data_IF_623670979620
#
_entry.id   IF_623670979620
#
_cell.length_a   1.000
_cell.length_b   1.000
_cell.length_c   1.000
_cell.angle_alpha   90.00
_cell.angle_beta   90.00
_cell.angle_gamma   90.00
#
_symmetry.space_group_name_H-M   'P 1'
#
loop_
_entity.id
_entity.type
_entity.pdbx_description
1 polymer ?
2 non-polymer ?
3 water ?
#
# COMPACT_ATOMS: atom_id res chain seq x y z
N UNK A 1 -12.75 22.92 4.18
CA UNK A 1 -11.93 24.14 4.04
C UNK A 1 -10.76 24.13 5.02
N UNK A 2 -9.59 24.50 4.54
CA UNK A 2 -8.38 24.53 5.37
C UNK A 2 -8.22 23.21 6.11
N UNK A 3 -7.60 22.23 5.46
CA UNK A 3 -7.39 20.91 6.06
C UNK A 3 -6.06 20.79 6.77
N UNK A 4 -6.07 20.11 7.91
CA UNK A 4 -4.88 19.88 8.71
C UNK A 4 -4.24 18.57 8.22
N UNK A 5 -3.42 18.68 7.18
CA UNK A 5 -2.77 17.49 6.61
C UNK A 5 -1.96 16.71 7.63
N UNK A 6 -1.41 17.41 8.63
CA UNK A 6 -0.64 16.72 9.64
C UNK A 6 -1.52 15.77 10.43
N UNK A 7 -2.73 16.20 10.78
CA UNK A 7 -3.62 15.33 11.53
C UNK A 7 -4.16 14.20 10.66
N UNK A 8 -4.37 14.47 9.38
CA UNK A 8 -4.86 13.42 8.50
C UNK A 8 -3.77 12.36 8.37
N UNK A 9 -2.51 12.80 8.32
CA UNK A 9 -1.38 11.87 8.23
C UNK A 9 -1.41 10.98 9.48
N UNK A 10 -1.60 11.59 10.65
CA UNK A 10 -1.66 10.84 11.90
C UNK A 10 -2.84 9.86 11.86
N UNK A 11 -3.95 10.29 11.30
CA UNK A 11 -5.14 9.44 11.18
C UNK A 11 -4.83 8.22 10.30
N UNK A 12 -4.17 8.45 9.17
CA UNK A 12 -3.83 7.37 8.25
C UNK A 12 -2.99 6.33 8.99
N UNK A 13 -2.08 6.78 9.86
CA UNK A 13 -1.27 5.84 10.59
C UNK A 13 -2.14 5.04 11.56
N UNK A 14 -3.23 5.64 12.03
CA UNK A 14 -4.14 4.93 12.93
C UNK A 14 -4.84 3.83 12.13
N UNK A 15 -5.10 4.08 10.85
CA UNK A 15 -5.74 3.07 10.03
C UNK A 15 -4.80 1.87 9.94
N UNK A 16 -3.52 2.12 9.70
CA UNK A 16 -2.57 1.02 9.61
C UNK A 16 -2.47 0.27 10.94
N UNK A 17 -2.58 0.98 12.07
CA UNK A 17 -2.54 0.27 13.35
C UNK A 17 -3.75 -0.67 13.44
N UNK A 18 -4.87 -0.23 12.87
CA UNK A 18 -6.10 -1.02 12.88
C UNK A 18 -6.02 -2.25 11.98
N UNK A 19 -5.05 -2.26 11.06
CA UNK A 19 -4.87 -3.38 10.14
C UNK A 19 -3.80 -4.37 10.63
N UNK A 20 -3.18 -4.08 11.76
CA UNK A 20 -2.14 -4.96 12.28
C UNK A 20 -2.60 -6.35 12.68
N UNK A 21 -1.85 -7.35 12.25
CA UNK A 21 -2.13 -8.75 12.57
C UNK A 21 -1.03 -9.21 13.54
N UNK A 22 -1.33 -10.24 14.33
CA UNK A 22 -0.35 -10.77 15.27
C UNK A 22 -0.43 -10.15 16.66
N UNK A 23 0.69 -10.19 17.38
CA UNK A 23 0.77 -9.63 18.72
C UNK A 23 1.00 -8.13 18.63
N UNK A 24 0.09 -7.36 19.23
CA UNK A 24 0.18 -5.91 19.21
C UNK A 24 1.05 -5.39 20.34
N UNK A 25 1.78 -4.29 20.09
CA UNK A 25 2.68 -3.68 21.09
C UNK A 25 1.95 -3.00 22.24
N UNK A 26 2.68 -2.82 23.35
CA UNK A 26 2.14 -2.17 24.53
C UNK A 26 1.74 -0.73 24.23
N UNK A 27 2.39 -0.11 23.24
CA UNK A 27 2.08 1.27 22.89
C UNK A 27 1.07 1.42 21.76
N UNK A 28 0.31 0.37 21.49
CA UNK A 28 -0.72 0.41 20.44
C UNK A 28 -1.68 1.56 20.77
N UNK A 29 -2.05 2.34 19.75
CA UNK A 29 -2.95 3.47 19.97
C UNK A 29 -4.40 3.09 19.65
N UNK A 30 -4.58 2.22 18.66
CA UNK A 30 -5.93 1.76 18.32
C UNK A 30 -6.11 0.53 19.22
N UNK A 31 -6.50 0.79 20.46
CA UNK A 31 -6.65 -0.24 21.48
C UNK A 31 -7.87 -1.15 21.44
N UNK A 32 -8.82 -0.90 20.54
CA UNK A 32 -9.95 -1.81 20.48
C UNK A 32 -9.53 -3.06 19.69
N UNK A 33 -8.39 -2.95 19.00
CA UNK A 33 -7.85 -4.10 18.26
C UNK A 33 -7.07 -4.96 19.27
N UNK A 34 -7.16 -6.27 19.13
CA UNK A 34 -6.49 -7.20 20.05
C UNK A 34 -5.58 -8.17 19.32
N UNK A 35 -4.73 -8.87 20.08
CA UNK A 35 -3.83 -9.85 19.50
C UNK A 35 -4.67 -10.87 18.73
N UNK A 36 -4.21 -11.25 17.54
CA UNK A 36 -4.95 -12.20 16.72
C UNK A 36 -4.04 -12.90 15.71
N UNK A 37 -4.56 -13.95 15.10
CA UNK A 37 -3.82 -14.72 14.11
C UNK A 37 -2.45 -15.11 14.65
N UNK A 38 -2.43 -15.58 15.91
CA UNK A 38 -1.20 -15.95 16.57
C UNK A 38 -0.69 -17.35 16.18
N UNK A 39 -1.45 -18.04 15.34
CA UNK A 39 -1.07 -19.38 14.91
C UNK A 39 -0.64 -19.41 13.44
N UNK A 40 -0.50 -18.23 12.82
CA UNK A 40 -0.10 -18.17 11.42
C UNK A 40 1.29 -18.78 11.27
N UNK A 41 1.40 -19.79 10.41
CA UNK A 41 2.67 -20.49 10.23
C UNK A 41 2.82 -21.14 8.86
N UNK A 42 4.06 -21.47 8.51
CA UNK A 42 4.34 -22.09 7.22
C UNK A 42 4.27 -23.60 7.24
N UNK A 43 4.67 -24.22 6.14
CA UNK A 43 4.65 -25.68 5.97
C UNK A 43 5.36 -26.47 7.07
N UNK A 44 6.48 -25.96 7.56
CA UNK A 44 7.23 -26.64 8.61
C UNK A 44 6.93 -26.04 9.99
N UNK A 45 5.92 -25.19 10.06
CA UNK A 45 5.56 -24.57 11.33
C UNK A 45 6.33 -23.28 11.59
N UNK A 46 6.96 -22.74 10.54
CA UNK A 46 7.70 -21.50 10.69
C UNK A 46 6.75 -20.40 11.14
N UNK A 47 7.21 -19.55 12.04
CA UNK A 47 6.40 -18.46 12.54
C UNK A 47 6.11 -17.45 11.43
N UNK A 48 4.83 -17.20 11.16
CA UNK A 48 4.42 -16.23 10.15
C UNK A 48 3.47 -15.20 10.75
N UNK A 49 3.58 -14.98 12.05
CA UNK A 49 2.71 -14.01 12.72
C UNK A 49 3.16 -12.59 12.41
N UNK A 50 2.20 -11.66 12.46
CA UNK A 50 2.52 -10.28 12.18
C UNK A 50 2.00 -9.85 10.83
N UNK A 51 2.54 -8.76 10.30
CA UNK A 51 2.09 -8.27 9.00
C UNK A 51 0.76 -7.55 9.12
N UNK A 52 0.20 -7.20 7.96
CA UNK A 52 -1.08 -6.49 7.90
C UNK A 52 -2.21 -7.29 7.26
N UNK A 53 -3.40 -7.17 7.83
CA UNK A 53 -4.57 -7.79 7.25
C UNK A 53 -4.77 -6.89 6.02
N UNK A 54 -5.20 -7.46 4.90
CA UNK A 54 -5.34 -6.68 3.68
C UNK A 54 -6.38 -5.58 3.62
N UNK A 55 -7.62 -5.93 3.88
CA UNK A 55 -8.70 -4.96 3.80
C UNK A 55 -9.67 -5.08 4.97
N UNK A 56 -10.93 -5.37 4.67
CA UNK A 56 -11.92 -5.53 5.72
C UNK A 56 -11.96 -6.97 6.18
N UNK A 57 -11.06 -7.77 5.59
CA UNK A 57 -10.93 -9.20 5.89
C UNK A 57 -9.68 -9.46 6.73
N UNK A 58 -9.32 -10.72 6.90
CA UNK A 58 -8.15 -11.06 7.69
C UNK A 58 -7.13 -11.89 6.93
N UNK A 59 -7.21 -11.84 5.61
CA UNK A 59 -6.23 -12.56 4.81
C UNK A 59 -5.02 -11.64 4.71
N UNK A 60 -3.83 -12.25 4.67
CA UNK A 60 -2.60 -11.51 4.53
C UNK A 60 -2.13 -11.76 3.10
N UNK A 61 -2.50 -10.83 2.21
CA UNK A 61 -2.15 -10.90 0.78
C UNK A 61 -0.80 -10.21 0.56
N UNK A 62 0.24 -11.02 0.39
CA UNK A 62 1.59 -10.50 0.21
C UNK A 62 1.91 -9.50 -0.88
N UNK A 63 1.24 -9.60 -2.02
CA UNK A 63 1.54 -8.69 -3.12
C UNK A 63 1.14 -7.26 -2.76
N UNK A 64 -0.14 -7.01 -2.45
CA UNK A 64 -0.47 -5.62 -2.10
C UNK A 64 0.17 -5.17 -0.80
N UNK A 65 0.48 -6.12 0.10
CA UNK A 65 1.11 -5.74 1.38
C UNK A 65 2.52 -5.21 1.11
N UNK A 66 3.24 -5.85 0.19
CA UNK A 66 4.60 -5.41 -0.14
C UNK A 66 4.53 -4.06 -0.84
N UNK A 67 3.59 -3.91 -1.77
CA UNK A 67 3.43 -2.64 -2.48
C UNK A 67 3.19 -1.53 -1.47
N UNK A 68 2.30 -1.80 -0.51
CA UNK A 68 1.99 -0.82 0.52
C UNK A 68 3.27 -0.40 1.25
N UNK A 69 4.07 -1.38 1.64
CA UNK A 69 5.32 -1.12 2.35
C UNK A 69 6.29 -0.28 1.50
N UNK A 70 6.40 -0.60 0.22
CA UNK A 70 7.31 0.14 -0.65
C UNK A 70 6.92 1.60 -0.76
N UNK A 71 5.63 1.85 -0.98
CA UNK A 71 5.14 3.21 -1.13
C UNK A 71 5.22 4.00 0.18
N UNK A 72 4.93 3.36 1.30
CA UNK A 72 5.03 4.05 2.58
C UNK A 72 6.49 4.42 2.85
N UNK A 73 7.40 3.48 2.57
CA UNK A 73 8.82 3.74 2.79
C UNK A 73 9.29 4.87 1.86
N UNK A 74 8.80 4.83 0.62
CA UNK A 74 9.15 5.84 -0.38
C UNK A 74 8.82 7.25 0.13
N UNK A 75 7.61 7.41 0.67
CA UNK A 75 7.21 8.70 1.20
C UNK A 75 8.04 9.12 2.39
N UNK A 76 8.44 8.15 3.21
CA UNK A 76 9.27 8.43 4.38
C UNK A 76 10.66 8.91 3.99
N UNK A 77 11.15 8.40 2.87
CA UNK A 77 12.48 8.76 2.37
C UNK A 77 12.49 10.15 1.74
N UNK A 78 11.55 10.40 0.83
CA UNK A 78 11.49 11.68 0.13
C UNK A 78 10.84 12.82 0.90
N UNK A 79 9.92 12.49 1.80
CA UNK A 79 9.21 13.51 2.55
C UNK A 79 9.23 13.29 4.05
N UNK A 80 10.41 12.92 4.56
CA UNK A 80 10.58 12.67 5.99
C UNK A 80 10.18 13.89 6.81
N UNK A 81 10.43 15.07 6.26
CA UNK A 81 10.09 16.33 6.94
C UNK A 81 8.61 16.39 7.24
N UNK A 82 7.79 15.81 6.36
CA UNK A 82 6.35 15.82 6.56
C UNK A 82 5.99 15.02 7.80
N UNK A 83 6.61 13.84 7.96
CA UNK A 83 6.35 13.00 9.13
C UNK A 83 6.84 13.70 10.39
N UNK A 84 8.05 14.27 10.32
CA UNK A 84 8.62 14.97 11.46
C UNK A 84 7.77 16.15 11.91
N UNK A 85 7.31 16.95 10.95
CA UNK A 85 6.49 18.11 11.29
C UNK A 85 5.18 17.70 11.94
N UNK A 86 4.69 16.52 11.57
CA UNK A 86 3.44 16.01 12.12
C UNK A 86 3.71 15.23 13.42
N UNK A 87 4.97 15.18 13.82
CA UNK A 87 5.33 14.46 15.03
C UNK A 87 4.99 13.00 14.88
N UNK A 88 5.16 12.47 13.67
CA UNK A 88 4.83 11.08 13.40
C UNK A 88 5.97 10.27 12.75
N UNK A 89 7.20 10.72 12.91
CA UNK A 89 8.32 10.02 12.31
C UNK A 89 8.48 8.60 12.87
N UNK A 90 8.46 8.48 14.20
CA UNK A 90 8.59 7.18 14.83
C UNK A 90 7.48 6.23 14.36
N UNK A 91 6.24 6.73 14.35
CA UNK A 91 5.11 5.90 13.91
C UNK A 91 5.21 5.55 12.43
N UNK A 92 5.69 6.48 11.62
CA UNK A 92 5.84 6.20 10.20
C UNK A 92 6.79 5.04 10.00
N UNK A 93 7.89 5.05 10.74
CA UNK A 93 8.88 3.99 10.66
C UNK A 93 8.30 2.67 11.15
N UNK A 94 7.52 2.73 12.23
CA UNK A 94 6.91 1.53 12.79
C UNK A 94 5.92 0.90 11.80
N UNK A 95 5.24 1.73 11.02
CA UNK A 95 4.28 1.25 10.04
C UNK A 95 5.00 0.44 8.97
N UNK A 96 6.17 0.91 8.57
CA UNK A 96 6.96 0.21 7.56
C UNK A 96 7.51 -1.08 8.16
N UNK A 97 8.06 -0.99 9.36
CA UNK A 97 8.64 -2.14 10.02
C UNK A 97 7.64 -3.25 10.33
N UNK A 98 6.38 -2.89 10.53
CA UNK A 98 5.38 -3.91 10.83
C UNK A 98 5.29 -4.85 9.63
N UNK A 99 5.42 -4.28 8.45
CA UNK A 99 5.35 -5.07 7.23
C UNK A 99 6.67 -5.81 6.96
N UNK A 100 7.79 -5.10 7.03
CA UNK A 100 9.08 -5.74 6.75
C UNK A 100 9.49 -6.82 7.75
N UNK A 101 9.08 -6.68 9.02
CA UNK A 101 9.40 -7.71 10.00
C UNK A 101 8.72 -9.00 9.54
N UNK A 102 7.54 -8.85 8.97
CA UNK A 102 6.77 -9.98 8.48
C UNK A 102 7.39 -10.57 7.20
N UNK A 103 7.83 -9.71 6.27
CA UNK A 103 8.44 -10.21 5.05
C UNK A 103 9.67 -11.05 5.38
N UNK A 104 10.39 -10.67 6.44
CA UNK A 104 11.58 -11.41 6.84
C UNK A 104 11.19 -12.82 7.31
N UNK A 105 10.09 -12.94 8.04
CA UNK A 105 9.63 -14.24 8.49
C UNK A 105 9.15 -15.06 7.30
N UNK A 106 8.48 -14.41 6.36
CA UNK A 106 7.93 -15.08 5.18
C UNK A 106 9.03 -15.57 4.24
N UNK A 107 10.22 -14.98 4.35
CA UNK A 107 11.35 -15.36 3.52
C UNK A 107 12.03 -16.53 4.24
N UNK A 108 11.37 -17.68 4.21
CA UNK A 108 11.83 -18.88 4.91
C UNK A 108 13.10 -19.54 4.39
N UNK A 109 13.47 -19.27 3.14
CA UNK A 109 14.70 -19.80 2.55
C UNK A 109 15.08 -18.79 1.48
N UNK A 110 16.35 -18.78 1.08
CA UNK A 110 16.78 -17.80 0.08
C UNK A 110 15.86 -17.71 -1.13
N UNK A 111 15.47 -18.86 -1.69
CA UNK A 111 14.57 -18.86 -2.84
C UNK A 111 13.19 -19.42 -2.52
N UNK A 112 12.67 -19.05 -1.36
CA UNK A 112 11.34 -19.48 -0.92
C UNK A 112 10.70 -18.31 -0.20
N UNK A 113 9.46 -18.01 -0.52
CA UNK A 113 8.79 -16.89 0.10
C UNK A 113 7.29 -17.13 0.27
N UNK A 114 6.80 -16.97 1.49
CA UNK A 114 5.37 -17.16 1.73
C UNK A 114 4.64 -15.88 1.32
N UNK A 115 3.72 -16.01 0.38
CA UNK A 115 2.97 -14.87 -0.11
C UNK A 115 1.55 -14.72 0.37
N UNK A 116 1.10 -15.62 1.25
CA UNK A 116 -0.26 -15.52 1.75
C UNK A 116 -0.51 -16.38 2.98
N UNK A 117 -1.32 -15.87 3.88
CA UNK A 117 -1.72 -16.61 5.08
C UNK A 117 -3.23 -16.38 5.16
N UNK A 118 -3.97 -17.48 5.21
CA UNK A 118 -5.42 -17.40 5.25
C UNK A 118 -5.94 -17.64 3.84
N UNK A 119 -7.07 -18.36 3.72
CA UNK A 119 -7.64 -18.63 2.41
C UNK A 119 -8.82 -17.68 2.16
N UNK A 120 -8.92 -17.19 0.93
CA UNK A 120 -9.99 -16.27 0.60
C UNK A 120 -11.37 -16.67 1.11
N UNK A 121 -11.83 -17.84 0.71
CA UNK A 121 -13.16 -18.30 1.11
C UNK A 121 -13.37 -18.56 2.59
N UNK A 122 -12.46 -19.30 3.21
CA UNK A 122 -12.57 -19.61 4.63
C UNK A 122 -12.58 -18.32 5.45
N UNK A 123 -11.71 -17.39 5.06
CA UNK A 123 -11.61 -16.11 5.77
C UNK A 123 -12.86 -15.25 5.57
N UNK A 124 -13.29 -15.10 4.33
CA UNK A 124 -14.43 -14.26 4.02
C UNK A 124 -15.79 -14.78 4.45
N UNK A 125 -15.86 -16.06 4.78
CA UNK A 125 -17.12 -16.66 5.21
C UNK A 125 -17.40 -16.26 6.66
N UNK A 126 -16.38 -15.70 7.29
CA UNK A 126 -16.44 -15.27 8.68
C UNK A 126 -16.56 -13.75 8.80
N UNK A 127 -17.43 -13.30 9.70
CA UNK A 127 -17.57 -11.88 9.98
C UNK A 127 -17.52 -11.74 11.50
N UNK A 128 -16.44 -11.14 11.99
CA UNK A 128 -16.29 -10.98 13.42
C UNK A 128 -14.92 -10.44 13.75
N UNK A 129 -14.53 -10.56 15.01
CA UNK A 129 -13.23 -10.08 15.47
C UNK A 129 -12.14 -11.07 15.05
N UNK A 130 -10.98 -10.57 14.62
CA UNK A 130 -9.91 -11.47 14.21
C UNK A 130 -9.45 -12.45 15.29
N UNK A 131 -9.47 -12.02 16.55
CA UNK A 131 -9.06 -12.88 17.65
C UNK A 131 -10.04 -14.03 17.88
N UNK A 132 -11.21 -13.96 17.26
CA UNK A 132 -12.22 -15.01 17.42
C UNK A 132 -12.20 -16.04 16.29
N UNK A 133 -11.31 -15.87 15.31
CA UNK A 133 -11.22 -16.81 14.20
C UNK A 133 -10.86 -18.20 14.69
N UNK A 134 -11.50 -19.21 14.12
CA UNK A 134 -11.23 -20.59 14.51
C UNK A 134 -10.99 -21.45 13.28
N UNK A 135 -11.15 -20.87 12.09
CA UNK A 135 -10.96 -21.61 10.85
C UNK A 135 -9.47 -21.76 10.51
N UNK A 136 -9.16 -22.81 9.74
CA UNK A 136 -7.78 -23.04 9.35
C UNK A 136 -7.29 -21.89 8.48
N UNK A 137 -6.04 -21.49 8.68
CA UNK A 137 -5.45 -20.40 7.91
C UNK A 137 -4.21 -20.93 7.18
N UNK A 138 -4.43 -21.57 6.02
CA UNK A 138 -3.32 -22.10 5.24
C UNK A 138 -2.37 -21.01 4.76
N UNK A 139 -1.09 -21.36 4.66
CA UNK A 139 -0.09 -20.42 4.18
C UNK A 139 0.40 -20.95 2.83
N UNK A 140 0.50 -20.06 1.86
CA UNK A 140 0.94 -20.43 0.51
C UNK A 140 2.26 -19.74 0.18
N UNK A 141 3.13 -20.44 -0.54
CA UNK A 141 4.43 -19.90 -0.87
C UNK A 141 4.82 -20.05 -2.33
N UNK A 142 5.84 -19.30 -2.72
CA UNK A 142 6.40 -19.37 -4.06
C UNK A 142 7.81 -19.92 -3.82
N UNK A 143 8.35 -20.64 -4.80
CA UNK A 143 9.70 -21.19 -4.70
C UNK A 143 10.24 -21.40 -6.11
N UNK A 144 11.38 -22.07 -6.24
CA UNK A 144 11.96 -22.27 -7.56
C UNK A 144 11.09 -23.08 -8.52
N UNK A 145 10.16 -23.86 -7.97
CA UNK A 145 9.27 -24.66 -8.81
C UNK A 145 7.97 -23.93 -9.11
N UNK A 146 7.66 -22.93 -8.28
CA UNK A 146 6.45 -22.12 -8.45
C UNK A 146 6.91 -20.68 -8.22
N UNK A 147 7.45 -20.05 -9.27
CA UNK A 147 7.95 -18.68 -9.21
C UNK A 147 6.93 -17.57 -8.96
N UNK A 148 7.46 -16.41 -8.56
CA UNK A 148 6.62 -15.25 -8.30
C UNK A 148 7.49 -14.00 -8.37
N UNK A 149 7.92 -13.68 -9.59
CA UNK A 149 8.78 -12.52 -9.83
C UNK A 149 8.16 -11.20 -9.36
N UNK A 150 6.85 -11.08 -9.53
CA UNK A 150 6.13 -9.89 -9.11
C UNK A 150 6.11 -9.79 -7.59
N UNK A 151 5.70 -10.86 -6.92
CA UNK A 151 5.64 -10.87 -5.46
C UNK A 151 7.03 -10.72 -4.83
N UNK A 152 8.00 -11.52 -5.29
CA UNK A 152 9.35 -11.45 -4.75
C UNK A 152 10.00 -10.10 -5.08
N UNK A 153 9.72 -9.60 -6.29
CA UNK A 153 10.27 -8.33 -6.71
C UNK A 153 9.76 -7.17 -5.87
N UNK A 154 8.44 -7.11 -5.66
CA UNK A 154 7.87 -6.03 -4.87
C UNK A 154 8.36 -6.11 -3.42
N UNK A 155 8.48 -7.33 -2.90
CA UNK A 155 8.94 -7.50 -1.53
C UNK A 155 10.39 -7.04 -1.44
N UNK A 156 11.18 -7.34 -2.47
CA UNK A 156 12.58 -6.93 -2.48
C UNK A 156 12.63 -5.39 -2.49
N UNK A 157 11.75 -4.78 -3.28
CA UNK A 157 11.70 -3.33 -3.38
C UNK A 157 11.35 -2.73 -2.02
N UNK A 158 10.37 -3.32 -1.34
CA UNK A 158 9.95 -2.83 -0.04
C UNK A 158 11.09 -2.95 0.99
N UNK A 159 11.77 -4.08 0.96
CA UNK A 159 12.88 -4.32 1.88
C UNK A 159 14.03 -3.35 1.61
N UNK A 160 14.31 -3.12 0.33
CA UNK A 160 15.38 -2.21 -0.06
C UNK A 160 15.02 -0.78 0.35
N UNK A 161 13.78 -0.38 0.11
CA UNK A 161 13.35 0.97 0.49
C UNK A 161 13.43 1.10 2.01
N UNK A 162 12.99 0.06 2.73
CA UNK A 162 13.03 0.10 4.19
C UNK A 162 14.47 0.17 4.70
N UNK A 163 15.40 -0.48 3.99
CA UNK A 163 16.80 -0.44 4.44
C UNK A 163 17.31 1.01 4.44
N UNK A 164 16.80 1.83 3.52
CA UNK A 164 17.18 3.23 3.45
C UNK A 164 16.57 3.97 4.63
N UNK A 165 15.29 3.72 4.88
CA UNK A 165 14.58 4.35 5.98
C UNK A 165 15.31 4.15 7.31
N UNK A 166 15.83 2.95 7.52
CA UNK A 166 16.51 2.62 8.78
C UNK A 166 18.03 2.71 8.80
N UNK A 167 18.62 3.16 7.70
CA UNK A 167 20.07 3.29 7.58
C UNK A 167 20.77 3.84 8.81
N UNK A 168 20.27 4.96 9.33
CA UNK A 168 20.88 5.60 10.50
C UNK A 168 20.30 5.21 11.85
N UNK A 169 18.97 5.15 11.92
CA UNK A 169 18.28 4.81 13.15
C UNK A 169 18.58 3.40 13.68
N UNK A 170 18.68 2.44 12.77
CA UNK A 170 18.97 1.06 13.16
C UNK A 170 19.79 0.40 12.06
N UNK A 171 21.09 0.68 12.07
CA UNK A 171 21.97 0.12 11.05
C UNK A 171 21.95 -1.38 10.93
N UNK A 172 21.81 -2.08 12.05
CA UNK A 172 21.79 -3.55 12.04
C UNK A 172 20.55 -4.06 11.29
N UNK A 173 19.40 -3.48 11.58
CA UNK A 173 18.17 -3.88 10.92
C UNK A 173 18.25 -3.52 9.44
N UNK A 174 18.81 -2.36 9.15
CA UNK A 174 18.97 -1.90 7.79
C UNK A 174 19.76 -2.94 6.99
N UNK A 175 20.87 -3.40 7.55
CA UNK A 175 21.71 -4.40 6.89
C UNK A 175 20.94 -5.70 6.64
N UNK A 176 20.17 -6.12 7.65
CA UNK A 176 19.38 -7.34 7.55
C UNK A 176 18.34 -7.19 6.44
N UNK A 177 17.66 -6.05 6.41
CA UNK A 177 16.65 -5.79 5.39
C UNK A 177 17.27 -5.92 4.00
N UNK A 178 18.45 -5.34 3.84
CA UNK A 178 19.14 -5.38 2.55
C UNK A 178 19.56 -6.78 2.14
N UNK A 179 20.05 -7.58 3.09
CA UNK A 179 20.44 -8.95 2.76
C UNK A 179 19.25 -9.69 2.15
N UNK A 180 18.10 -9.56 2.82
CA UNK A 180 16.89 -10.22 2.35
C UNK A 180 16.45 -9.64 1.00
N UNK A 181 16.57 -8.32 0.84
CA UNK A 181 16.18 -7.67 -0.40
C UNK A 181 17.00 -8.20 -1.58
N UNK A 182 18.31 -8.31 -1.38
CA UNK A 182 19.19 -8.83 -2.43
C UNK A 182 18.83 -10.24 -2.85
N UNK A 183 18.61 -11.11 -1.87
CA UNK A 183 18.27 -12.50 -2.16
C UNK A 183 16.92 -12.64 -2.86
N UNK A 184 15.93 -11.85 -2.44
CA UNK A 184 14.62 -11.91 -3.06
C UNK A 184 14.64 -11.43 -4.51
N UNK A 185 15.47 -10.44 -4.82
CA UNK A 185 15.54 -9.98 -6.19
C UNK A 185 16.15 -11.05 -7.08
N UNK A 186 17.20 -11.71 -6.60
CA UNK A 186 17.83 -12.76 -7.38
C UNK A 186 16.82 -13.87 -7.64
N UNK A 187 16.04 -14.21 -6.62
CA UNK A 187 15.02 -15.25 -6.76
C UNK A 187 14.00 -14.80 -7.81
N UNK A 188 13.54 -13.57 -7.69
CA UNK A 188 12.56 -13.03 -8.63
C UNK A 188 13.08 -12.97 -10.07
N UNK A 189 14.34 -12.57 -10.23
CA UNK A 189 14.91 -12.44 -11.56
C UNK A 189 15.36 -13.76 -12.19
N UNK A 190 15.85 -14.69 -11.37
CA UNK A 190 16.33 -15.98 -11.87
C UNK A 190 15.22 -17.00 -12.13
N UNK A 191 14.09 -16.81 -11.47
CA UNK A 191 12.96 -17.72 -11.62
C UNK A 191 11.75 -16.87 -11.98
N UNK A 192 11.54 -16.71 -13.28
CA UNK A 192 10.47 -15.89 -13.84
C UNK A 192 9.08 -16.52 -13.81
N UNK A 193 8.08 -15.73 -13.41
CA UNK A 193 6.72 -16.22 -13.35
C UNK A 193 5.82 -15.29 -12.55
N UNK A 194 4.51 -15.45 -12.74
CA UNK A 194 3.52 -14.65 -12.03
C UNK A 194 3.16 -15.39 -10.75
N UNK A 195 3.23 -14.72 -9.61
CA UNK A 195 2.95 -15.37 -8.34
C UNK A 195 1.54 -15.95 -8.24
N UNK A 196 0.58 -15.31 -8.88
CA UNK A 196 -0.80 -15.78 -8.84
C UNK A 196 -1.04 -17.07 -9.62
N UNK A 197 -0.05 -17.47 -10.42
CA UNK A 197 -0.17 -18.72 -11.17
C UNK A 197 0.31 -19.85 -10.28
N UNK A 198 1.03 -19.49 -9.22
CA UNK A 198 1.54 -20.46 -8.25
C UNK A 198 0.59 -20.46 -7.06
N UNK A 199 0.47 -19.31 -6.41
CA UNK A 199 -0.46 -19.18 -5.29
C UNK A 199 -1.78 -18.85 -5.97
N UNK A 200 -2.41 -19.89 -6.51
CA UNK A 200 -3.65 -19.73 -7.25
C UNK A 200 -4.83 -19.15 -6.48
N UNK A 201 -4.82 -19.23 -5.15
CA UNK A 201 -5.92 -18.67 -4.39
C UNK A 201 -6.00 -17.16 -4.62
N UNK A 202 -4.83 -16.54 -4.80
CA UNK A 202 -4.74 -15.10 -5.00
C UNK A 202 -5.17 -14.61 -6.38
N UNK A 203 -5.30 -15.53 -7.33
CA UNK A 203 -5.65 -15.14 -8.69
C UNK A 203 -7.03 -14.48 -8.79
N UNK A 204 -7.91 -14.75 -7.83
CA UNK A 204 -9.24 -14.16 -7.85
C UNK A 204 -9.38 -12.96 -6.93
N UNK A 205 -8.26 -12.52 -6.35
CA UNK A 205 -8.26 -11.38 -5.44
C UNK A 205 -7.22 -10.33 -5.83
N UNK A 206 -5.99 -10.78 -6.08
CA UNK A 206 -4.91 -9.89 -6.47
C UNK A 206 -4.07 -10.51 -7.57
N UNK A 207 -4.74 -10.84 -8.68
CA UNK A 207 -4.04 -11.45 -9.80
C UNK A 207 -3.03 -10.46 -10.37
N UNK A 208 -1.86 -10.96 -10.75
CA UNK A 208 -0.83 -10.10 -11.32
C UNK A 208 -1.03 -10.02 -12.82
N UNK A 209 -0.95 -8.80 -13.37
CA UNK A 209 -1.12 -8.60 -14.80
C UNK A 209 0.19 -8.86 -15.54
N UNK A 210 1.30 -8.47 -14.92
CA UNK A 210 2.62 -8.64 -15.52
C UNK A 210 3.65 -8.47 -14.40
N UNK A 211 4.72 -9.27 -14.45
CA UNK A 211 5.76 -9.18 -13.42
C UNK A 211 6.98 -8.39 -13.88
N UNK A 212 7.04 -8.08 -15.16
CA UNK A 212 8.19 -7.36 -15.70
C UNK A 212 8.45 -6.00 -15.07
N UNK A 213 7.40 -5.24 -14.78
CA UNK A 213 7.58 -3.93 -14.17
C UNK A 213 8.16 -4.05 -12.76
N UNK A 214 7.77 -5.08 -12.02
CA UNK A 214 8.29 -5.28 -10.66
C UNK A 214 9.78 -5.57 -10.69
N UNK A 215 10.25 -6.25 -11.72
CA UNK A 215 11.68 -6.56 -11.81
C UNK A 215 12.49 -5.27 -11.95
N UNK A 216 12.01 -4.35 -12.77
CA UNK A 216 12.70 -3.08 -12.97
C UNK A 216 12.59 -2.25 -11.68
N UNK A 217 11.39 -2.26 -11.09
CA UNK A 217 11.09 -1.54 -9.85
C UNK A 217 12.06 -2.00 -8.75
N UNK A 218 12.19 -3.32 -8.61
CA UNK A 218 13.08 -3.88 -7.59
C UNK A 218 14.55 -3.54 -7.82
N UNK A 219 15.01 -3.67 -9.05
CA UNK A 219 16.40 -3.38 -9.37
C UNK A 219 16.70 -1.90 -9.08
N UNK A 220 15.76 -1.03 -9.46
CA UNK A 220 15.93 0.40 -9.23
C UNK A 220 16.05 0.71 -7.73
N UNK A 221 15.19 0.09 -6.92
CA UNK A 221 15.25 0.31 -5.48
C UNK A 221 16.52 -0.24 -4.87
N UNK A 222 16.99 -1.39 -5.38
CA UNK A 222 18.22 -1.97 -4.85
C UNK A 222 19.41 -1.08 -5.19
N UNK A 223 19.39 -0.45 -6.37
CA UNK A 223 20.48 0.45 -6.73
C UNK A 223 20.47 1.62 -5.75
N UNK A 224 19.28 2.17 -5.47
CA UNK A 224 19.16 3.29 -4.56
C UNK A 224 19.67 2.93 -3.16
N UNK A 225 19.39 1.72 -2.72
CA UNK A 225 19.78 1.27 -1.39
C UNK A 225 21.24 0.83 -1.24
N UNK A 226 21.88 0.49 -2.36
CA UNK A 226 23.25 0.00 -2.32
C UNK A 226 24.28 0.87 -3.03
N UNK A 227 23.82 1.63 -4.03
CA UNK A 227 24.70 2.48 -4.82
C UNK A 227 25.60 1.57 -5.66
N UNK A 228 25.15 0.33 -5.85
CA UNK A 228 25.90 -0.65 -6.63
C UNK A 228 25.42 -0.55 -8.07
N UNK A 229 26.30 -0.06 -8.94
CA UNK A 229 25.98 0.12 -10.35
C UNK A 229 25.36 -1.10 -11.06
N UNK A 230 25.68 -2.30 -10.60
CA UNK A 230 25.13 -3.49 -11.23
C UNK A 230 23.59 -3.48 -11.23
N UNK A 231 23.00 -2.95 -10.17
CA UNK A 231 21.55 -2.89 -10.08
C UNK A 231 20.97 -1.84 -11.02
N UNK A 232 21.68 -0.74 -11.21
CA UNK A 232 21.21 0.31 -12.11
C UNK A 232 21.25 -0.21 -13.54
N UNK A 233 22.34 -0.87 -13.89
CA UNK A 233 22.49 -1.43 -15.23
C UNK A 233 21.38 -2.42 -15.52
N UNK A 234 21.09 -3.29 -14.55
CA UNK A 234 20.04 -4.27 -14.71
C UNK A 234 18.68 -3.59 -14.84
N UNK A 235 18.43 -2.60 -13.99
CA UNK A 235 17.17 -1.86 -14.03
C UNK A 235 16.93 -1.25 -15.40
N UNK A 236 17.93 -0.53 -15.91
CA UNK A 236 17.81 0.12 -17.21
C UNK A 236 17.80 -0.87 -18.37
N UNK A 237 18.53 -1.96 -18.22
CA UNK A 237 18.58 -2.98 -19.26
C UNK A 237 17.20 -3.62 -19.42
N UNK A 238 16.58 -3.96 -18.29
CA UNK A 238 15.26 -4.58 -18.31
C UNK A 238 14.21 -3.57 -18.76
N UNK A 239 14.36 -2.32 -18.34
CA UNK A 239 13.43 -1.27 -18.72
C UNK A 239 13.34 -1.20 -20.24
N UNK A 240 14.50 -1.24 -20.90
CA UNK A 240 14.55 -1.19 -22.35
C UNK A 240 14.05 -2.48 -22.97
N UNK A 241 14.51 -3.61 -22.44
CA UNK A 241 14.11 -4.91 -22.98
C UNK A 241 12.59 -5.09 -22.93
N UNK A 242 12.00 -4.77 -21.79
CA UNK A 242 10.56 -4.90 -21.59
C UNK A 242 9.78 -3.75 -22.24
N UNK A 243 10.49 -2.71 -22.67
CA UNK A 243 9.85 -1.57 -23.31
C UNK A 243 8.85 -0.81 -22.45
N UNK A 244 9.20 -0.59 -21.20
CA UNK A 244 8.32 0.12 -20.26
C UNK A 244 7.91 1.53 -20.68
N UNK A 245 8.74 2.21 -21.47
CA UNK A 245 8.41 3.56 -21.89
C UNK A 245 7.10 3.61 -22.68
N UNK A 246 6.69 2.46 -23.21
CA UNK A 246 5.45 2.37 -23.98
C UNK A 246 4.27 1.80 -23.20
N UNK A 247 4.51 1.38 -21.96
CA UNK A 247 3.45 0.83 -21.12
C UNK A 247 2.51 1.94 -20.66
N UNK A 248 1.27 1.58 -20.36
CA UNK A 248 0.31 2.56 -19.89
C UNK A 248 0.75 3.07 -18.54
N UNK A 249 0.78 4.39 -18.37
CA UNK A 249 1.21 4.97 -17.11
C UNK A 249 0.31 4.60 -15.95
N UNK A 250 0.77 4.90 -14.74
CA UNK A 250 0.00 4.60 -13.56
C UNK A 250 0.82 3.95 -12.46
N UNK A 251 0.32 4.05 -11.24
CA UNK A 251 0.98 3.45 -10.08
C UNK A 251 -0.07 2.88 -9.15
N UNK A 252 0.05 1.59 -8.86
CA UNK A 252 -0.86 0.89 -7.97
C UNK A 252 -0.26 -0.47 -7.65
N UNK A 253 -0.90 -1.25 -6.78
CA UNK A 253 -0.36 -2.55 -6.40
C UNK A 253 -0.02 -3.49 -7.55
N UNK A 254 -0.70 -3.32 -8.68
CA UNK A 254 -0.50 -4.17 -9.85
C UNK A 254 0.53 -3.63 -10.83
N UNK A 255 0.50 -2.32 -11.07
CA UNK A 255 1.42 -1.69 -12.01
C UNK A 255 2.36 -0.68 -11.34
N UNK A 256 3.66 -0.83 -11.62
CA UNK A 256 4.65 0.06 -11.04
C UNK A 256 5.22 1.02 -12.08
N UNK A 257 4.71 0.94 -13.30
CA UNK A 257 5.19 1.77 -14.41
C UNK A 257 5.59 3.21 -14.07
N UNK A 258 4.65 4.02 -13.64
CA UNK A 258 4.96 5.42 -13.33
C UNK A 258 5.93 5.58 -12.16
N UNK A 259 5.90 4.63 -11.23
CA UNK A 259 6.81 4.70 -10.11
C UNK A 259 8.22 4.45 -10.61
N UNK A 260 8.36 3.43 -11.46
CA UNK A 260 9.65 3.07 -12.05
C UNK A 260 10.25 4.25 -12.79
N UNK A 261 9.44 4.89 -13.62
CA UNK A 261 9.90 6.02 -14.41
C UNK A 261 10.30 7.25 -13.60
N UNK A 262 9.50 7.63 -12.62
CA UNK A 262 9.84 8.79 -11.83
C UNK A 262 11.03 8.47 -10.91
N UNK A 263 11.15 7.20 -10.52
CA UNK A 263 12.26 6.78 -9.67
C UNK A 263 13.57 6.80 -10.47
N UNK A 264 13.54 6.22 -11.67
CA UNK A 264 14.73 6.19 -12.51
C UNK A 264 15.12 7.59 -12.96
N UNK A 265 14.14 8.46 -13.13
CA UNK A 265 14.41 9.83 -13.55
C UNK A 265 15.25 10.49 -12.46
N UNK A 266 14.94 10.20 -11.21
CA UNK A 266 15.66 10.77 -10.07
C UNK A 266 17.05 10.16 -9.91
N UNK A 267 17.15 8.85 -10.06
CA UNK A 267 18.42 8.15 -9.90
C UNK A 267 19.43 8.37 -11.02
N UNK A 268 18.95 8.58 -12.23
CA UNK A 268 19.83 8.76 -13.39
C UNK A 268 19.88 10.19 -13.93
N UNK A 269 18.84 10.96 -13.63
CA UNK A 269 18.74 12.35 -14.11
C UNK A 269 18.57 12.39 -15.63
N UNK A 270 18.25 11.24 -16.23
CA UNK A 270 18.07 11.17 -17.68
C UNK A 270 16.77 11.80 -18.16
N UNK A 271 16.86 12.60 -19.21
CA UNK A 271 15.70 13.28 -19.77
C UNK A 271 14.59 12.35 -20.26
N UNK A 272 14.96 11.23 -20.88
CA UNK A 272 13.98 10.28 -21.40
C UNK A 272 12.92 9.88 -20.38
N UNK A 273 13.35 9.56 -19.16
CA UNK A 273 12.41 9.16 -18.11
C UNK A 273 11.51 10.34 -17.76
N UNK A 274 12.11 11.54 -17.68
CA UNK A 274 11.36 12.74 -17.35
C UNK A 274 10.29 13.03 -18.40
N UNK A 275 10.60 12.77 -19.66
CA UNK A 275 9.63 12.99 -20.73
C UNK A 275 8.41 12.10 -20.53
N UNK A 276 8.66 10.83 -20.22
CA UNK A 276 7.58 9.87 -20.02
C UNK A 276 6.70 10.27 -18.84
N UNK A 277 7.30 10.74 -17.76
CA UNK A 277 6.56 11.16 -16.58
C UNK A 277 5.68 12.38 -16.90
N UNK A 278 6.26 13.35 -17.62
CA UNK A 278 5.54 14.55 -18.00
C UNK A 278 4.30 14.27 -18.83
N UNK A 279 4.47 13.46 -19.86
CA UNK A 279 3.36 13.12 -20.74
C UNK A 279 2.22 12.46 -19.96
N UNK A 280 2.59 11.58 -19.03
CA UNK A 280 1.60 10.90 -18.20
C UNK A 280 0.84 11.89 -17.32
N UNK A 281 1.57 12.72 -16.60
CA UNK A 281 0.94 13.70 -15.72
C UNK A 281 0.09 14.72 -16.47
N UNK A 282 0.65 15.27 -17.55
CA UNK A 282 -0.08 16.25 -18.34
C UNK A 282 -1.39 15.65 -18.83
N UNK A 283 -1.32 14.37 -19.20
CA UNK A 283 -2.51 13.66 -19.67
C UNK A 283 -3.57 13.59 -18.57
N UNK A 284 -3.14 13.25 -17.36
CA UNK A 284 -4.08 13.15 -16.23
C UNK A 284 -4.76 14.48 -15.93
N UNK A 285 -3.95 15.52 -15.76
CA UNK A 285 -4.45 16.85 -15.44
C UNK A 285 -5.35 17.45 -16.52
N UNK A 286 -4.95 17.26 -17.78
CA UNK A 286 -5.70 17.83 -18.90
C UNK A 286 -6.74 16.94 -19.57
N UNK A 287 -6.57 15.63 -19.54
CA UNK A 287 -7.51 14.76 -20.25
C UNK A 287 -8.24 13.62 -19.55
N UNK A 288 -7.56 12.88 -18.68
CA UNK A 288 -8.21 11.76 -17.98
C UNK A 288 -9.60 12.14 -17.48
N UNK A 289 -10.55 11.21 -17.63
CA UNK A 289 -11.92 11.45 -17.20
C UNK A 289 -11.93 11.89 -15.74
N UNK A 290 -12.74 12.92 -15.45
CA UNK A 290 -12.87 13.44 -14.10
C UNK A 290 -14.35 13.57 -13.78
N UNK A 291 -14.69 13.52 -12.50
CA UNK A 291 -16.08 13.68 -12.09
C UNK A 291 -16.37 15.17 -12.24
N UNK A 292 -17.65 15.56 -12.26
CA UNK A 292 -18.00 16.97 -12.40
C UNK A 292 -17.34 17.85 -11.34
N UNK A 293 -17.08 17.28 -10.17
CA UNK A 293 -16.47 18.05 -9.10
C UNK A 293 -14.94 18.05 -9.09
N UNK A 294 -14.34 17.49 -10.14
CA UNK A 294 -12.89 17.50 -10.24
C UNK A 294 -12.06 16.28 -9.86
N UNK A 295 -12.70 15.23 -9.38
CA UNK A 295 -11.96 14.02 -8.99
C UNK A 295 -11.57 13.18 -10.20
N UNK A 296 -10.30 12.78 -10.26
CA UNK A 296 -9.84 11.92 -11.35
C UNK A 296 -10.61 10.61 -11.23
N UNK A 297 -11.20 10.15 -12.33
CA UNK A 297 -11.94 8.90 -12.31
C UNK A 297 -11.22 7.89 -13.18
N UNK A 298 -10.33 7.13 -12.56
CA UNK A 298 -9.51 6.14 -13.25
C UNK A 298 -10.16 4.76 -13.38
N UNK A 299 -10.99 4.39 -12.40
CA UNK A 299 -11.69 3.12 -12.41
C UNK A 299 -12.70 3.09 -11.28
N UNK A 300 -13.69 2.22 -11.38
CA UNK A 300 -14.73 2.09 -10.36
C UNK A 300 -14.22 1.48 -9.06
N UNK A 301 -13.20 0.63 -9.15
CA UNK A 301 -12.65 -0.01 -7.95
C UNK A 301 -11.58 0.87 -7.33
N UNK A 302 -11.69 1.12 -6.02
CA UNK A 302 -10.72 1.95 -5.34
C UNK A 302 -10.51 3.27 -6.08
N UNK A 303 -11.59 3.94 -6.39
CA UNK A 303 -11.55 5.21 -7.13
C UNK A 303 -10.65 6.26 -6.47
N UNK A 304 -10.83 6.49 -5.17
CA UNK A 304 -10.01 7.47 -4.46
C UNK A 304 -8.57 7.02 -4.38
N UNK A 305 -8.36 5.72 -4.20
CA UNK A 305 -7.02 5.14 -4.15
C UNK A 305 -6.27 5.48 -5.45
N UNK A 306 -6.95 5.37 -6.58
CA UNK A 306 -6.32 5.67 -7.85
C UNK A 306 -6.00 7.15 -7.98
N UNK A 307 -6.90 8.02 -7.53
CA UNK A 307 -6.69 9.46 -7.61
C UNK A 307 -5.54 9.88 -6.69
N UNK A 308 -5.48 9.27 -5.50
CA UNK A 308 -4.42 9.60 -4.56
C UNK A 308 -3.07 9.09 -5.05
N UNK A 309 -3.07 7.94 -5.74
CA UNK A 309 -1.83 7.40 -6.27
C UNK A 309 -1.32 8.36 -7.34
N UNK A 310 -2.23 8.81 -8.19
CA UNK A 310 -1.87 9.76 -9.24
C UNK A 310 -1.31 11.02 -8.60
N UNK A 311 -1.96 11.48 -7.54
CA UNK A 311 -1.51 12.67 -6.83
C UNK A 311 -0.09 12.48 -6.33
N UNK A 312 0.23 11.28 -5.87
CA UNK A 312 1.59 11.05 -5.38
C UNK A 312 2.62 11.10 -6.51
N UNK A 313 2.27 10.55 -7.67
CA UNK A 313 3.19 10.55 -8.80
C UNK A 313 3.45 12.00 -9.21
N UNK A 314 2.41 12.82 -9.13
CA UNK A 314 2.54 14.24 -9.48
C UNK A 314 3.47 14.96 -8.51
N UNK A 315 3.37 14.62 -7.23
CA UNK A 315 4.21 15.24 -6.22
C UNK A 315 5.67 14.83 -6.43
N UNK A 316 5.88 13.58 -6.82
CA UNK A 316 7.24 13.09 -7.07
C UNK A 316 7.77 13.76 -8.34
N UNK A 317 6.89 13.96 -9.32
CA UNK A 317 7.29 14.59 -10.56
C UNK A 317 7.68 16.04 -10.30
N UNK A 318 6.97 16.69 -9.39
CA UNK A 318 7.26 18.08 -9.05
C UNK A 318 8.66 18.19 -8.44
N UNK A 319 9.06 17.15 -7.70
CA UNK A 319 10.38 17.13 -7.08
C UNK A 319 11.48 17.07 -8.12
N UNK A 320 11.14 16.62 -9.33
CA UNK A 320 12.11 16.51 -10.43
C UNK A 320 12.26 17.87 -11.11
N UNK A 321 11.40 18.82 -10.73
CA UNK A 321 11.45 20.14 -11.33
C UNK A 321 10.45 20.29 -12.46
N UNK A 322 9.58 19.28 -12.61
CA UNK A 322 8.56 19.30 -13.65
C UNK A 322 7.33 20.05 -13.18
N UNK A 323 7.05 21.19 -13.81
CA UNK A 323 5.89 22.02 -13.48
C UNK A 323 5.51 21.89 -12.01
N UNK A 324 6.49 22.07 -11.14
CA UNK A 324 6.30 21.94 -9.70
C UNK A 324 5.03 22.58 -9.14
N UNK A 325 4.81 23.86 -9.43
CA UNK A 325 3.63 24.56 -8.92
C UNK A 325 2.30 23.94 -9.34
N UNK A 326 2.09 23.78 -10.65
CA UNK A 326 0.85 23.23 -11.15
C UNK A 326 0.65 21.75 -10.78
N UNK A 327 1.73 20.98 -10.81
CA UNK A 327 1.65 19.57 -10.47
C UNK A 327 1.26 19.39 -9.00
N UNK A 328 1.90 20.17 -8.13
CA UNK A 328 1.62 20.11 -6.71
C UNK A 328 0.19 20.58 -6.42
N UNK A 329 -0.24 21.61 -7.14
CA UNK A 329 -1.58 22.15 -6.96
C UNK A 329 -2.63 21.11 -7.33
N UNK A 330 -2.45 20.47 -8.47
CA UNK A 330 -3.42 19.48 -8.91
C UNK A 330 -3.46 18.29 -7.97
N UNK A 331 -2.29 17.88 -7.49
CA UNK A 331 -2.23 16.75 -6.57
C UNK A 331 -3.04 17.11 -5.34
N UNK A 332 -2.89 18.35 -4.89
CA UNK A 332 -3.62 18.82 -3.71
C UNK A 332 -5.13 18.78 -3.93
N UNK A 333 -5.60 19.07 -5.14
CA UNK A 333 -7.05 19.05 -5.38
C UNK A 333 -7.61 17.65 -5.21
N UNK A 334 -6.81 16.64 -5.56
CA UNK A 334 -7.26 15.26 -5.45
C UNK A 334 -7.33 14.85 -3.98
N UNK A 335 -6.30 15.18 -3.22
CA UNK A 335 -6.29 14.86 -1.80
C UNK A 335 -7.40 15.65 -1.11
N UNK A 336 -7.55 16.91 -1.46
CA UNK A 336 -8.59 17.74 -0.87
C UNK A 336 -9.99 17.25 -1.18
N UNK A 337 -10.15 16.59 -2.32
CA UNK A 337 -11.47 16.06 -2.67
C UNK A 337 -11.78 14.92 -1.70
N UNK A 338 -10.79 14.06 -1.45
CA UNK A 338 -10.97 12.93 -0.54
C UNK A 338 -11.27 13.44 0.87
N UNK A 339 -10.70 14.59 1.22
CA UNK A 339 -10.89 15.15 2.55
C UNK A 339 -12.21 15.90 2.71
N UNK A 340 -12.90 16.19 1.62
CA UNK A 340 -14.18 16.86 1.73
C UNK A 340 -14.58 17.96 0.76
N UNK A 341 -13.70 18.34 -0.17
CA UNK A 341 -14.06 19.40 -1.11
C UNK A 341 -15.12 19.00 -2.13
N UNK A 342 -15.51 17.73 -2.11
CA UNK A 342 -16.53 17.26 -3.03
C UNK A 342 -17.90 17.32 -2.37
N UNK A 343 -17.94 17.72 -1.10
CA UNK A 343 -19.20 17.81 -0.39
C UNK A 343 -19.18 17.09 0.94
N UNK A 344 -18.38 16.03 1.05
CA UNK A 344 -18.27 15.27 2.29
C UNK A 344 -16.93 14.57 2.31
N UNK A 345 -16.47 14.21 3.50
CA UNK A 345 -15.20 13.50 3.63
C UNK A 345 -15.37 12.05 3.23
N UNK A 346 -14.30 11.48 2.66
CA UNK A 346 -14.31 10.08 2.26
C UNK A 346 -13.25 9.35 3.08
N UNK A 347 -12.82 10.00 4.16
CA UNK A 347 -11.84 9.42 5.07
C UNK A 347 -12.58 9.16 6.38
N UNK A 348 -12.71 7.89 6.75
CA UNK A 348 -13.41 7.52 7.99
C UNK A 348 -12.82 8.23 9.20
N UNK A 349 -13.68 8.67 10.10
CA UNK A 349 -13.23 9.35 11.31
C UNK A 349 -12.71 10.76 11.11
N UNK A 350 -12.89 11.31 9.92
CA UNK A 350 -12.40 12.67 9.64
C UNK A 350 -13.35 13.54 8.85
N UNK A 351 -13.40 14.82 9.20
CA UNK A 351 -14.21 15.77 8.47
C UNK A 351 -15.72 15.70 8.50
N UNK A 352 -16.32 16.33 7.50
CA UNK A 352 -17.76 16.41 7.38
C UNK A 352 -18.45 15.19 6.79
N UNK A 353 -19.39 14.64 7.55
CA UNK A 353 -20.18 13.49 7.14
C UNK A 353 -19.35 12.39 6.49
N UNK A 354 -18.34 11.89 7.20
CA UNK A 354 -17.50 10.82 6.63
C UNK A 354 -18.25 9.50 6.59
N UNK A 355 -17.69 8.51 5.88
CA UNK A 355 -18.32 7.19 5.81
C UNK A 355 -18.29 6.66 7.25
N UNK A 356 -19.35 6.01 7.70
CA UNK A 356 -19.36 5.45 9.05
C UNK A 356 -19.58 3.95 9.01
N UNK A 357 -19.81 3.40 7.82
CA UNK A 357 -20.05 1.98 7.67
C UNK A 357 -19.08 1.30 6.69
N UNK A 358 -17.77 1.49 6.88
CA UNK A 358 -16.82 0.86 5.96
C UNK A 358 -16.98 -0.66 5.97
N UNK A 359 -16.74 -1.30 4.82
CA UNK A 359 -16.83 -2.75 4.69
C UNK A 359 -15.60 -3.29 5.41
N UNK A 360 -15.69 -3.33 6.72
CA UNK A 360 -14.55 -3.71 7.56
C UNK A 360 -15.05 -4.45 8.80
N UNK A 361 -14.61 -5.69 8.96
CA UNK A 361 -15.04 -6.53 10.08
C UNK A 361 -14.64 -6.09 11.48
N UNK A 362 -13.34 -5.94 11.74
CA UNK A 362 -12.92 -5.59 13.09
C UNK A 362 -13.51 -4.31 13.65
N UNK A 363 -13.67 -3.29 12.82
CA UNK A 363 -14.23 -2.04 13.29
C UNK A 363 -15.74 -2.12 13.52
N UNK A 364 -16.41 -3.10 12.91
CA UNK A 364 -17.85 -3.22 13.05
C UNK A 364 -18.24 -3.90 14.36
N UNK A 365 -17.26 -4.59 14.96
CA UNK A 365 -17.51 -5.34 16.18
C UNK A 365 -17.54 -4.64 17.51
N UNK A 366 -18.52 -4.98 18.36
CA UNK A 366 -18.61 -4.37 19.68
C UNK A 366 -17.52 -5.08 20.47
N UNK A 367 -17.19 -4.60 21.68
CA UNK A 367 -16.14 -5.33 22.40
C UNK A 367 -16.62 -6.65 22.99
N UNK A 368 -15.69 -7.58 23.16
CA UNK A 368 -16.02 -8.88 23.75
C UNK A 368 -16.51 -8.55 25.17
N UNK A 369 -17.28 -9.44 25.80
CA UNK A 369 -17.79 -10.74 25.34
C UNK A 369 -19.02 -10.74 24.43
N UNK A 370 -19.48 -9.57 24.02
CA UNK A 370 -20.65 -9.53 23.14
C UNK A 370 -20.27 -10.24 21.85
N UNK A 371 -21.21 -11.00 21.31
CA UNK A 371 -20.96 -11.72 20.06
C UNK A 371 -20.83 -10.79 18.87
N UNK A 372 -19.90 -11.12 17.97
CA UNK A 372 -19.75 -10.36 16.74
C UNK A 372 -19.85 -11.43 15.66
N UNK A 373 -20.88 -11.32 14.82
CA UNK A 373 -21.07 -12.28 13.75
C UNK A 373 -21.75 -11.58 12.59
N UNK A 374 -22.33 -12.34 11.67
CA UNK A 374 -22.97 -11.71 10.52
C UNK A 374 -24.14 -10.81 10.88
N UNK A 375 -24.69 -10.97 12.08
CA UNK A 375 -25.79 -10.12 12.49
C UNK A 375 -25.24 -8.71 12.69
N UNK A 376 -23.96 -8.64 13.04
CA UNK A 376 -23.30 -7.36 13.24
C UNK A 376 -23.14 -6.68 11.88
N UNK A 377 -22.72 -7.46 10.89
CA UNK A 377 -22.57 -6.96 9.53
C UNK A 377 -23.91 -6.44 9.03
N UNK A 378 -24.97 -7.13 9.45
CA UNK A 378 -26.33 -6.81 9.05
C UNK A 378 -26.96 -5.65 9.83
N UNK A 379 -26.22 -5.07 10.77
CA UNK A 379 -26.73 -3.97 11.57
C UNK A 379 -26.95 -2.69 10.77
N UNK A 380 -28.08 -2.01 11.01
CA UNK A 380 -28.39 -0.75 10.30
C UNK A 380 -27.53 0.39 10.84
N UNK A 381 -27.02 0.21 12.06
CA UNK A 381 -26.19 1.21 12.72
C UNK A 381 -24.79 1.32 12.14
N UNK A 382 -24.10 2.45 12.40
CA UNK A 382 -22.75 2.63 11.89
C UNK A 382 -21.79 1.66 12.59
N UNK A 383 -20.63 1.41 11.99
CA UNK A 383 -19.66 0.52 12.59
C UNK A 383 -19.40 0.97 14.02
N UNK A 384 -19.41 0.03 14.95
CA UNK A 384 -19.20 0.32 16.36
C UNK A 384 -17.97 1.19 16.61
N UNK A 385 -16.85 0.83 16.01
CA UNK A 385 -15.60 1.58 16.16
C UNK A 385 -15.36 2.46 14.95
N UNK A 386 -14.96 3.70 15.18
CA UNK A 386 -14.64 4.60 14.08
C UNK A 386 -13.29 4.16 13.54
N UNK A 387 -13.22 3.89 12.24
CA UNK A 387 -11.97 3.44 11.60
C UNK A 387 -11.17 4.66 11.14
N UNK A 388 -10.68 5.42 12.12
CA UNK A 388 -9.94 6.64 11.85
C UNK A 388 -8.87 6.50 10.78
N UNK A 389 -8.94 7.38 9.78
CA UNK A 389 -7.94 7.41 8.73
C UNK A 389 -8.14 6.58 7.46
N UNK A 390 -9.11 5.68 7.45
CA UNK A 390 -9.34 4.82 6.29
C UNK A 390 -9.98 5.53 5.10
N UNK A 391 -9.31 5.42 3.96
CA UNK A 391 -9.80 6.02 2.72
C UNK A 391 -10.67 4.98 2.03
N UNK A 392 -11.94 5.28 1.83
CA UNK A 392 -12.84 4.32 1.18
C UNK A 392 -12.73 4.39 -0.33
N UNK A 393 -13.43 3.47 -1.00
CA UNK A 393 -13.44 3.44 -2.45
C UNK A 393 -13.85 4.80 -2.98
N UNK A 394 -14.94 5.34 -2.46
CA UNK A 394 -15.38 6.66 -2.88
C UNK A 394 -16.66 6.75 -3.68
N UNK A 395 -16.95 7.95 -4.23
CA UNK A 395 -18.15 8.21 -5.03
C UNK A 395 -18.04 7.65 -6.43
N UNK A 396 -19.14 7.69 -7.18
CA UNK A 396 -19.13 7.20 -8.55
C UNK A 396 -18.62 8.30 -9.47
N UNK A 397 -18.66 8.03 -10.77
CA UNK A 397 -18.19 9.00 -11.76
C UNK A 397 -18.97 10.32 -11.77
N UNK A 398 -20.07 10.38 -11.03
CA UNK A 398 -20.88 11.59 -10.97
C UNK A 398 -20.94 12.19 -9.57
N UNK A 399 -19.95 11.84 -8.74
CA UNK A 399 -19.85 12.34 -7.36
C UNK A 399 -20.99 11.89 -6.45
N UNK A 400 -21.67 10.82 -6.82
CA UNK A 400 -22.77 10.29 -6.02
C UNK A 400 -22.22 9.24 -5.06
N UNK A 401 -22.76 9.20 -3.85
CA UNK A 401 -22.28 8.24 -2.86
C UNK A 401 -23.27 7.99 -1.72
N UNK A 402 -23.34 6.75 -1.28
CA UNK A 402 -24.21 6.37 -0.16
C UNK A 402 -23.42 5.43 0.75
N UNK A 403 -23.35 5.80 2.03
CA UNK A 403 -22.64 5.03 3.04
C UNK A 403 -23.38 3.71 3.24
N UNK A 404 -22.78 2.62 2.75
CA UNK A 404 -23.41 1.30 2.79
C UNK A 404 -22.37 0.19 3.07
N UNK A 405 -22.49 -0.48 4.22
CA UNK A 405 -21.53 -1.52 4.60
C UNK A 405 -21.41 -2.67 3.61
N UNK A 406 -22.51 -3.04 2.95
CA UNK A 406 -22.49 -4.14 2.00
C UNK A 406 -21.85 -3.75 0.67
N UNK A 407 -21.68 -2.46 0.44
CA UNK A 407 -21.10 -1.98 -0.81
C UNK A 407 -19.58 -2.09 -0.79
N UNK A 408 -19.06 -3.20 -1.29
CA UNK A 408 -17.62 -3.41 -1.31
C UNK A 408 -16.91 -2.68 -2.46
N UNK A 409 -17.63 -1.77 -3.09
CA UNK A 409 -17.04 -0.97 -4.16
C UNK A 409 -16.75 0.39 -3.54
N UNK A 410 -17.81 1.09 -3.14
CA UNK A 410 -17.69 2.42 -2.56
C UNK A 410 -17.20 2.46 -1.11
N UNK A 411 -17.51 1.43 -0.32
CA UNK A 411 -17.09 1.41 1.07
C UNK A 411 -15.97 0.44 1.42
N UNK A 412 -15.26 -0.01 0.41
CA UNK A 412 -14.12 -0.90 0.62
C UNK A 412 -12.99 -0.03 1.17
N UNK A 413 -12.15 -0.63 2.02
CA UNK A 413 -10.98 0.03 2.58
C UNK A 413 -9.89 -1.03 2.48
N UNK A 414 -8.64 -0.61 2.33
CA UNK A 414 -7.54 -1.58 2.19
C UNK A 414 -6.18 -0.93 2.43
N UNK A 415 -5.19 -1.73 2.80
CA UNK A 415 -3.88 -1.15 3.05
C UNK A 415 -3.32 -0.43 1.82
N UNK A 416 -3.53 -0.97 0.62
CA UNK A 416 -2.99 -0.28 -0.56
C UNK A 416 -3.72 1.03 -0.83
N UNK A 417 -4.99 1.12 -0.42
CA UNK A 417 -5.79 2.32 -0.60
C UNK A 417 -5.15 3.53 0.09
N UNK A 418 -4.59 3.30 1.27
CA UNK A 418 -3.98 4.36 2.06
C UNK A 418 -2.52 4.66 1.81
N UNK A 419 -1.84 3.82 1.02
CA UNK A 419 -0.40 4.01 0.78
C UNK A 419 -0.02 5.29 0.02
N UNK A 420 -0.45 5.41 -1.22
CA UNK A 420 -0.14 6.62 -1.98
C UNK A 420 -0.71 7.84 -1.28
N UNK A 421 -1.91 7.67 -0.73
CA UNK A 421 -2.61 8.72 -0.01
C UNK A 421 -1.76 9.24 1.16
N UNK A 422 -1.28 8.33 1.98
CA UNK A 422 -0.46 8.72 3.13
C UNK A 422 0.85 9.39 2.72
N UNK A 423 1.50 8.85 1.69
CA UNK A 423 2.75 9.44 1.25
C UNK A 423 2.48 10.83 0.66
N UNK A 424 1.32 11.00 0.02
CA UNK A 424 0.95 12.29 -0.55
C UNK A 424 0.74 13.30 0.58
N UNK A 425 0.13 12.85 1.68
CA UNK A 425 -0.09 13.73 2.82
C UNK A 425 1.25 14.17 3.41
N UNK A 426 2.20 13.25 3.46
CA UNK A 426 3.52 13.56 3.99
C UNK A 426 4.17 14.63 3.13
N UNK A 427 3.99 14.53 1.82
CA UNK A 427 4.56 15.50 0.89
C UNK A 427 3.93 16.87 1.08
N UNK A 428 2.60 16.91 1.20
CA UNK A 428 1.90 18.17 1.37
C UNK A 428 2.39 18.88 2.64
N UNK A 429 2.60 18.10 3.70
CA UNK A 429 3.09 18.67 4.96
C UNK A 429 4.50 19.21 4.75
N UNK A 430 5.33 18.42 4.09
CA UNK A 430 6.72 18.81 3.82
C UNK A 430 6.78 20.10 3.01
N UNK A 431 5.83 20.28 2.11
CA UNK A 431 5.76 21.47 1.27
C UNK A 431 5.18 22.67 2.00
N UNK A 432 4.72 22.45 3.23
CA UNK A 432 4.16 23.53 4.02
C UNK A 432 2.73 23.92 3.67
N UNK A 433 1.98 22.99 3.09
CA UNK A 433 0.60 23.25 2.71
C UNK A 433 -0.34 23.03 3.89
X LIG B 1 3.16 -5.64 -12.36
#
# INVERSE_FOLDING_TARGET
MAYDYKQVLRDSLLFYEAQRSGRLPADQKVTWRKDSALNDQGDQGQDLTGGYFDAGDFVKFGFPMAYTATVLAWGLIDFEAGYSSAGALDDGRKAVKWATDYFIKAHTSQNEFYGQVGQGDADHAFWGRPEDMTMARPAYKIDTSRPGSDLAGETAAALAAASIVFRNVDGTYSNNLLTHARQLFDFANNYRGKYSDSITDARNFYASADYRDELVWAAAWLYRATNDNTYLNTAESLYDEFGLQNWGGGLNWDSKVSGVQVLLAKLTNKQAYKDTVQSYVNYLINNQQKTPKGLLYIDMWGTLRHAANAAFIMLEAAELGLSASSYRQFAQTQIDYALGDGGRSFVCGFGSNPPTRPHHRSSSCPPAPATCDWNTFNSPDPNYHVLSGALVGGPDQNDNYVDDRSDYVHNEVATDYNAGFQSALAALVALGY
CA CA
#
